data_IF_382290847315
#
_entry.id   IF_382290847315
#
_cell.length_a   1.000
_cell.length_b   1.000
_cell.length_c   1.000
_cell.angle_alpha   90.00
_cell.angle_beta   90.00
_cell.angle_gamma   90.00
#
_symmetry.space_group_name_H-M   'P 1'
#
loop_
_entity.id
_entity.type
_entity.pdbx_description
1 polymer ?
#
# COMPACT_ATOMS: atom_id res chain seq x y z
N UNK A 1 24.99 9.10 3.88
CA UNK A 1 25.18 9.80 2.35
C UNK A 1 23.99 9.06 1.58
N UNK A 2 24.77 7.75 1.14
CA UNK A 2 23.28 6.88 0.28
C UNK A 2 21.96 6.33 0.99
N UNK A 3 21.83 5.88 2.28
CA UNK A 3 20.90 5.38 2.90
C UNK A 3 20.21 7.06 2.90
N UNK A 4 20.52 7.70 3.45
CA UNK A 4 19.52 9.55 3.42
C UNK A 4 18.95 9.53 2.39
N UNK A 5 19.62 9.64 1.14
CA UNK A 5 19.54 9.87 -0.27
C UNK A 5 18.20 9.08 -0.64
N UNK A 6 18.17 7.60 -0.30
CA UNK A 6 16.97 6.90 -0.51
C UNK A 6 16.25 6.62 0.09
N UNK A 7 16.64 7.39 1.82
CA UNK A 7 14.89 7.47 2.51
C UNK A 7 14.40 8.83 1.95
N UNK A 8 14.55 9.85 1.61
CA UNK A 8 14.34 10.91 1.02
C UNK A 8 13.69 10.86 0.14
N UNK A 9 13.99 9.59 -0.90
CA UNK A 9 13.16 9.05 -2.14
C UNK A 9 12.15 8.43 -1.39
N UNK A 10 12.10 7.65 -0.75
CA UNK A 10 11.02 6.63 -0.51
C UNK A 10 9.75 8.09 0.58
N UNK A 11 10.53 8.97 1.06
CA UNK A 11 9.53 9.89 1.77
C UNK A 11 8.85 10.61 0.24
N UNK A 12 9.08 10.83 -0.38
CA UNK A 12 8.84 12.12 -1.70
C UNK A 12 7.69 10.96 -2.18
N UNK A 13 8.03 9.58 -2.32
CA UNK A 13 6.95 8.74 -3.25
C UNK A 13 6.20 8.32 -1.95
N UNK A 14 6.06 7.91 -0.60
CA UNK A 14 4.94 8.43 0.35
C UNK A 14 3.94 9.66 0.54
N UNK A 15 5.06 10.59 0.38
CA UNK A 15 3.93 11.50 0.06
C UNK A 15 2.89 11.61 -0.83
N UNK A 16 3.68 11.52 -2.59
CA UNK A 16 2.74 11.76 -3.30
C UNK A 16 1.95 10.32 -3.50
N UNK A 17 2.05 9.23 -2.78
CA UNK A 17 1.14 8.19 -2.72
C UNK A 17 -0.31 8.51 -1.46
N UNK A 18 0.26 9.60 -0.94
CA UNK A 18 -0.62 10.10 0.10
C UNK A 18 -1.72 10.64 -0.24
N UNK A 19 -1.20 11.99 -1.30
CA UNK A 19 -1.86 13.06 -1.95
C UNK A 19 -2.54 12.48 -2.99
N UNK A 20 -2.56 11.06 -3.39
CA UNK A 20 -2.87 10.66 -4.78
C UNK A 20 -4.07 9.52 -4.06
N UNK A 21 -3.99 8.95 -2.82
CA UNK A 21 -4.70 7.99 -2.02
C UNK A 21 -5.73 9.18 -1.62
N UNK A 22 -5.47 10.55 -1.28
CA UNK A 22 -6.79 11.41 -0.79
C UNK A 22 -7.68 11.74 -1.74
N UNK A 23 -7.02 11.41 -3.12
CA UNK A 23 -7.90 12.35 -4.42
C UNK A 23 -8.43 11.00 -4.39
N UNK A 24 -8.49 9.63 -4.31
CA UNK A 24 -9.10 8.77 -4.52
C UNK A 24 -10.48 8.37 -3.68
N UNK A 25 -9.64 8.83 -1.98
CA UNK A 25 -11.04 9.00 -1.20
C UNK A 25 -12.21 9.77 -1.44
N UNK A 26 -12.23 10.65 -2.02
CA UNK A 26 -12.66 11.91 -2.52
C UNK A 26 -13.75 11.50 -3.54
N UNK A 27 -13.33 10.90 -4.69
CA UNK A 27 -13.60 10.39 -5.76
C UNK A 27 -14.86 8.94 -5.51
N UNK A 28 -14.13 8.22 -4.41
CA UNK A 28 -15.09 6.90 -3.30
C UNK A 28 -16.60 7.48 -3.43
N UNK A 29 -16.26 8.50 -2.32
CA UNK A 29 -17.06 9.52 -1.79
C UNK A 29 -17.86 10.32 -2.89
N UNK A 30 -17.91 10.42 -3.78
CA UNK A 30 -18.32 11.21 -4.66
C UNK A 30 -19.11 10.11 -5.40
N UNK A 31 -18.48 8.88 -5.82
CA UNK A 31 -19.15 7.70 -6.71
C UNK A 31 -20.32 7.01 -5.43
N UNK A 32 -20.35 7.13 -4.65
CA UNK A 32 -21.10 6.51 -3.54
C UNK A 32 -22.52 7.37 -3.13
N UNK A 33 -22.40 8.87 -3.34
CA UNK A 33 -23.23 9.52 -3.27
C UNK A 33 -24.08 9.64 -4.41
N UNK A 34 -24.03 9.36 -5.65
CA UNK A 34 -24.09 9.24 -6.69
C UNK A 34 -25.13 8.27 -6.51
N UNK A 35 -24.48 6.72 -6.42
CA UNK A 35 -25.03 5.25 -6.26
C UNK A 35 -26.53 5.77 -5.49
N UNK A 36 -26.02 6.37 -4.38
CA UNK A 36 -27.16 6.63 -3.14
C UNK A 36 -28.76 7.28 -4.02
N UNK A 37 -28.27 8.56 -4.93
CA UNK A 37 -28.77 9.27 -4.99
C UNK A 37 -29.92 8.64 -6.88
N UNK A 38 -29.21 7.29 -7.22
CA UNK A 38 -30.04 6.89 -8.29
C UNK A 38 -31.12 5.55 -7.55
N UNK A 39 -30.26 5.30 -5.79
CA UNK A 39 -31.22 4.58 -5.34
C UNK A 39 -32.90 5.40 -5.11
N UNK A 40 -32.88 6.61 -4.59
CA UNK A 40 -33.57 7.59 -4.57
C UNK A 40 -34.68 8.10 -5.79
N UNK A 41 -34.29 7.68 -7.07
CA UNK A 41 -34.61 8.21 -8.16
C UNK A 41 -35.11 7.00 -8.59
N UNK A 42 -34.54 5.81 -7.84
CA UNK A 42 -35.30 4.25 -8.92
C UNK A 42 -36.54 4.44 -7.55
N UNK A 43 -36.79 4.56 -6.29
CA UNK A 43 -37.80 4.38 -5.57
C UNK A 43 -38.80 5.61 -5.92
N UNK A 44 -38.53 6.92 -6.22
CA UNK A 44 -39.30 7.70 -6.70
C UNK A 44 -39.85 7.19 -8.23
N UNK A 45 -39.48 6.70 -8.85
CA UNK A 45 -40.15 5.94 -9.61
C UNK A 45 -40.53 5.08 -10.22
N UNK A 46 -40.67 4.51 -9.03
CA UNK A 46 -41.41 2.99 -8.34
C UNK A 46 -43.04 3.94 -7.84
N UNK A 47 -42.65 5.14 -7.48
CA UNK A 47 -43.73 5.67 -6.28
C UNK A 47 -44.83 6.19 -7.97
N UNK A 48 -44.23 7.01 -8.40
CA UNK A 48 -44.80 7.51 -9.99
C UNK A 48 -45.64 6.42 -10.60
N UNK A 49 -44.86 4.89 -11.18
CA UNK A 49 -45.77 3.92 -11.94
C UNK A 49 -46.69 3.49 -10.40
N UNK A 50 -46.30 3.32 -9.28
CA UNK A 50 -48.04 2.58 -8.32
C UNK A 50 -48.72 3.61 -8.44
N UNK A 51 -48.81 4.61 -8.20
CA UNK A 51 -50.18 6.03 -8.36
C UNK A 51 -50.31 6.10 -9.63
N UNK A 52 -50.02 5.21 -11.01
CA UNK A 52 -50.61 4.95 -11.85
C UNK A 52 -50.27 6.50 -12.90
N UNK A 53 -48.99 7.44 -12.65
CA UNK A 53 -48.52 8.49 -13.01
C UNK A 53 -47.90 8.03 -14.53
N UNK A 54 -47.59 6.97 -14.37
CA UNK A 54 -46.47 6.62 -15.74
C UNK A 54 -46.86 5.28 -16.31
N UNK A 55 -46.71 4.99 -17.47
CA UNK A 55 -47.57 4.06 -18.21
C UNK A 55 -46.59 2.81 -18.23
N UNK A 56 -46.63 1.35 -18.30
CA UNK A 56 -45.61 0.22 -17.80
C UNK A 56 -44.56 0.60 -18.41
N UNK A 57 -44.72 0.73 -19.67
CA UNK A 57 -43.32 0.78 -21.06
C UNK A 57 -42.25 2.03 -20.69
N UNK A 58 -43.38 3.26 -20.01
CA UNK A 58 -42.10 4.04 -19.48
C UNK A 58 -41.31 3.72 -18.86
N UNK A 59 -41.90 2.95 -17.59
CA UNK A 59 -41.45 2.98 -16.02
C UNK A 59 -40.24 1.76 -16.42
N UNK A 60 -40.38 0.45 -17.34
CA UNK A 60 -39.34 -0.08 -17.71
C UNK A 60 -38.52 0.52 -18.21
N UNK A 61 -38.70 1.47 -19.37
CA UNK A 61 -37.36 1.98 -20.19
C UNK A 61 -36.32 3.07 -18.84
N UNK A 62 -37.39 3.52 -18.16
CA UNK A 62 -36.10 4.53 -17.17
C UNK A 62 -36.07 3.70 -16.05
N UNK A 63 -36.43 2.77 -15.41
CA UNK A 63 -35.86 1.44 -14.65
C UNK A 63 -34.58 0.90 -15.32
N UNK A 64 -34.59 0.74 -16.26
CA UNK A 64 -33.44 0.00 -17.09
C UNK A 64 -32.52 1.23 -17.54
N UNK A 65 -32.61 2.28 -17.76
CA UNK A 65 -31.71 3.43 -17.28
C UNK A 65 -31.19 3.71 -16.71
N UNK A 66 -31.76 3.85 -15.07
CA UNK A 66 -30.93 4.00 -13.67
C UNK A 66 -30.31 2.51 -13.12
N UNK A 67 -31.06 1.37 -14.09
CA UNK A 67 -29.99 0.08 -13.63
C UNK A 67 -28.53 0.54 -14.48
N UNK A 68 -28.36 0.58 -15.50
CA UNK A 68 -27.14 0.35 -16.16
C UNK A 68 -26.41 1.81 -15.53
N UNK A 69 -26.83 2.52 -15.51
CA UNK A 69 -26.32 3.81 -14.48
C UNK A 69 -25.50 3.40 -13.46
N UNK A 70 -26.56 2.64 -12.86
CA UNK A 70 -26.15 1.99 -11.03
C UNK A 70 -25.08 1.49 -11.56
N UNK A 71 -25.22 0.49 -12.32
CA UNK A 71 -24.20 -0.74 -12.53
C UNK A 71 -22.43 0.04 -13.02
N UNK A 72 -22.80 1.10 -14.10
CA UNK A 72 -21.38 1.54 -14.42
C UNK A 72 -20.98 2.22 -13.02
N UNK A 73 -21.56 2.86 -11.84
CA UNK A 73 -20.83 3.91 -11.43
C UNK A 73 -20.82 2.77 -10.02
N UNK A 74 -21.27 1.51 -9.71
CA UNK A 74 -20.71 0.36 -8.93
C UNK A 74 -18.95 0.10 -9.66
N UNK A 75 -19.25 -0.42 -10.97
CA UNK A 75 -17.81 -0.87 -11.48
C UNK A 75 -16.90 0.99 -11.21
N UNK A 76 -17.06 1.25 -11.31
CA UNK A 76 -16.29 2.85 -10.77
C UNK A 76 -15.70 3.12 -9.36
N UNK A 77 -16.27 2.72 -8.66
CA UNK A 77 -16.59 2.53 -7.15
C UNK A 77 -15.52 1.33 -7.08
N UNK A 78 -16.03 0.41 -7.53
CA UNK A 78 -15.07 -0.95 -7.16
C UNK A 78 -13.59 -0.93 -7.73
N UNK A 79 -13.27 -0.07 -9.05
CA UNK A 79 -11.87 0.09 -9.03
C UNK A 79 -11.35 1.26 -7.91
N UNK A 80 -12.03 2.42 -7.82
CA UNK A 80 -11.54 3.42 -6.98
C UNK A 80 -11.14 2.71 -5.92
N UNK A 81 -11.88 1.77 -5.06
CA UNK A 81 -11.53 1.01 -4.17
C UNK A 81 -10.15 0.51 -3.58
N UNK A 82 -10.31 -0.04 -5.25
CA UNK A 82 -8.91 -0.95 -5.44
C UNK A 82 -7.68 -0.42 -5.48
N UNK A 83 -7.76 0.58 -6.20
CA UNK A 83 -6.48 1.49 -6.10
C UNK A 83 -6.05 2.18 -4.88
N UNK A 84 -7.03 2.66 -4.15
CA UNK A 84 -7.00 3.02 -2.72
C UNK A 84 -6.32 1.70 -2.08
N UNK A 85 -6.57 0.89 -1.88
CA UNK A 85 -5.72 -0.26 -1.26
C UNK A 85 -4.84 -0.33 -1.48
N UNK A 86 -4.00 -0.53 -2.65
CA UNK A 86 -2.99 -0.81 -2.98
C UNK A 86 -1.98 0.86 -2.83
N UNK A 87 -2.59 2.08 -2.58
CA UNK A 87 -2.15 3.12 -2.03
C UNK A 87 -1.86 2.69 -0.52
N UNK A 88 -3.02 2.34 -0.32
CA UNK A 88 -2.57 2.05 1.39
C UNK A 88 -1.20 1.06 2.01
N UNK A 89 -1.19 0.24 0.96
CA UNK A 89 -0.30 -1.03 1.25
C UNK A 89 0.93 -0.21 0.92
N UNK A 90 1.37 0.87 -0.30
CA UNK A 90 2.62 1.22 -0.45
C UNK A 90 2.83 2.06 0.24
N UNK A 91 2.38 3.30 1.27
CA UNK A 91 2.15 4.01 2.39
C UNK A 91 2.76 3.31 3.48
N UNK A 92 1.72 2.03 3.41
CA UNK A 92 2.79 1.50 5.02
C UNK A 92 3.82 0.49 4.73
N UNK A 93 4.28 0.13 3.52
CA UNK A 93 5.60 -0.30 3.39
C UNK A 93 6.43 0.66 3.52
N UNK A 94 6.34 1.93 2.21
CA UNK A 94 7.21 3.13 2.97
C UNK A 94 7.45 3.33 4.23
N UNK A 95 6.50 3.44 5.29
CA UNK A 95 6.41 4.05 6.57
C UNK A 95 7.27 3.04 6.84
N UNK A 96 7.22 1.44 7.05
CA UNK A 96 7.73 0.34 7.94
C UNK A 96 9.66 0.74 7.85
N UNK A 97 9.46 0.53 6.16
CA UNK A 97 11.38 1.14 5.60
C UNK A 97 11.73 2.08 6.21
N UNK A 98 11.01 3.69 6.15
CA UNK A 98 11.77 4.67 7.15
C UNK A 98 11.73 4.72 8.50
N UNK A 99 10.85 4.07 9.22
CA UNK A 99 11.09 3.40 10.91
C UNK A 99 12.18 2.80 11.15
N UNK A 100 12.18 1.29 9.66
CA UNK A 100 13.71 0.95 10.14
C UNK A 100 15.03 1.18 9.50
N UNK A 101 15.27 2.56 8.72
CA UNK A 101 16.16 3.10 8.00
C UNK A 101 16.44 3.65 9.65
N UNK A 102 16.03 4.47 10.26
CA UNK A 102 15.65 5.73 11.44
C UNK A 102 16.53 5.04 12.57
N UNK A 103 16.18 3.45 12.89
CA UNK A 103 16.87 2.75 14.07
C UNK A 103 17.72 2.35 13.60
N UNK A 104 18.83 2.26 12.38
CA UNK A 104 19.27 1.88 11.99
C UNK A 104 20.85 2.74 11.71
N UNK A 105 20.24 4.17 11.28
CA UNK A 105 20.75 5.65 10.92
C UNK A 105 21.96 5.69 12.43
N UNK A 106 22.26 5.20 13.75
CA UNK A 106 22.93 5.77 14.81
C UNK A 106 23.62 4.57 14.05
N UNK A 107 23.68 3.25 13.64
CA UNK A 107 24.78 2.66 13.60
C UNK A 107 25.37 2.49 12.22
N UNK A 108 25.71 3.75 11.25
CA UNK A 108 25.93 3.77 9.92
C UNK A 108 27.33 3.86 10.10
N UNK A 109 28.26 4.87 10.95
CA UNK A 109 29.31 5.09 11.40
C UNK A 109 30.11 4.22 12.90
N UNK A 110 29.25 2.66 12.74
CA UNK A 110 30.09 1.69 14.04
C UNK A 110 31.40 1.35 13.24
N UNK A 111 32.51 1.57 13.87
CA UNK A 111 33.56 0.90 13.44
C UNK A 111 34.42 -0.47 14.69
N UNK A 112 33.26 -0.77 15.10
CA UNK A 112 33.43 -1.37 16.44
C UNK A 112 32.15 -2.37 16.22
N UNK A 113 32.19 -3.97 15.77
CA UNK A 113 30.95 -4.40 16.99
C UNK A 113 30.83 -4.39 17.92
N UNK A 114 29.88 -4.15 19.06
CA UNK A 114 30.14 -4.92 20.25
C UNK A 114 29.00 -6.09 20.52
N UNK A 115 29.22 -6.54 21.88
CA UNK A 115 28.54 -8.03 21.86
C UNK A 115 26.58 -7.43 21.80
N UNK A 116 26.65 -6.07 22.06
CA UNK A 116 25.38 -5.77 22.44
C UNK A 116 24.97 -5.35 21.17
N UNK A 117 25.20 -4.35 20.48
CA UNK A 117 24.98 -4.11 18.96
C UNK A 117 24.34 -4.91 17.85
N UNK A 118 25.61 -6.58 18.20
CA UNK A 118 25.05 -7.57 17.48
C UNK A 118 23.93 -8.61 18.13
N UNK A 119 23.54 -8.38 19.13
CA UNK A 119 22.12 -8.84 19.48
C UNK A 119 21.21 -8.12 19.55
N UNK A 120 20.84 -6.93 18.61
CA UNK A 120 20.71 -6.25 18.48
C UNK A 120 19.88 -6.07 16.95
N UNK A 121 20.79 -6.30 16.24
CA UNK A 121 21.46 -6.18 14.88
C UNK A 121 21.11 -7.13 14.21
N UNK A 122 21.49 -8.69 14.98
CA UNK A 122 21.36 -10.02 13.72
C UNK A 122 20.49 -10.84 14.55
N UNK A 123 19.41 -11.13 13.42
CA UNK A 123 18.76 -12.10 13.54
C UNK A 123 19.35 -13.34 14.29
N UNK A 124 20.14 -13.95 12.58
CA UNK A 124 20.93 -15.14 12.68
C UNK A 124 21.64 -15.22 12.10
N UNK A 125 22.85 -16.58 12.63
CA UNK A 125 23.90 -17.03 11.77
C UNK A 125 23.96 -18.07 11.45
N UNK A 126 23.99 -18.27 10.13
CA UNK A 126 23.97 -19.49 9.80
C UNK A 126 25.38 -19.84 8.93
N UNK A 127 25.53 -21.33 9.20
CA UNK A 127 26.87 -21.42 8.80
C UNK A 127 26.57 -22.61 7.63
N UNK A 128 26.34 -22.56 6.61
CA UNK A 128 27.05 -23.38 5.77
C UNK A 128 28.16 -24.24 5.44
N UNK A 129 27.59 -25.56 4.89
CA UNK A 129 28.61 -26.81 4.16
C UNK A 129 29.71 -25.96 3.23
N UNK A 130 31.39 -26.04 3.90
CA UNK A 130 32.03 -25.50 2.66
C UNK A 130 32.54 -24.11 3.63
N UNK A 131 32.47 -23.42 5.01
CA UNK A 131 32.57 -22.63 5.71
C UNK A 131 32.07 -21.16 5.29
N UNK A 132 31.26 -21.68 4.48
CA UNK A 132 30.51 -19.81 4.20
C UNK A 132 29.42 -19.42 5.34
N UNK A 133 29.79 -18.05 6.09
CA UNK A 133 28.65 -17.78 6.75
C UNK A 133 27.69 -16.76 6.22
N UNK A 134 26.44 -16.93 6.50
CA UNK A 134 25.30 -16.06 5.99
C UNK A 134 24.74 -15.30 7.50
N UNK A 135 25.20 -14.04 7.51
CA UNK A 135 24.21 -13.63 8.35
C UNK A 135 22.90 -12.88 8.19
N UNK A 136 21.66 -13.29 8.92
CA UNK A 136 20.15 -12.85 8.71
C UNK A 136 20.36 -11.83 9.59
N UNK A 137 20.00 -10.65 9.18
CA UNK A 137 19.60 -9.08 9.92
C UNK A 137 18.08 -8.75 10.19
N UNK A 138 17.99 -8.29 11.44
CA UNK A 138 17.02 -8.03 12.06
C UNK A 138 16.25 -7.14 10.96
N UNK A 139 16.70 -6.14 10.25
CA UNK A 139 15.65 -5.27 9.99
C UNK A 139 15.78 -6.00 7.83
N UNK A 140 15.86 -6.88 8.01
CA UNK A 140 16.23 -7.47 6.16
C UNK A 140 15.54 -7.05 5.57
N UNK A 141 13.95 -7.36 5.74
CA UNK A 141 13.14 -7.43 4.99
C UNK A 141 12.60 -5.97 4.79
N UNK A 142 12.57 -5.17 6.04
CA UNK A 142 11.86 -3.66 5.90
C UNK A 142 12.65 -3.12 5.11
N UNK A 143 14.35 -3.43 4.88
CA UNK A 143 15.49 -2.34 4.25
C UNK A 143 15.80 -3.38 3.17
N UNK A 144 15.41 -3.95 2.82
CA UNK A 144 14.89 -4.86 0.88
C UNK A 144 15.21 -3.50 0.26
N UNK A 145 15.72 -2.75 -0.54
CA UNK A 145 16.12 -2.23 -1.68
C UNK A 145 16.32 -1.18 -0.89
N UNK A 146 16.90 -1.03 0.32
CA UNK A 146 17.39 0.33 0.89
C UNK A 146 18.90 0.16 0.88
N UNK A 147 19.66 -1.21 1.55
CA UNK A 147 20.77 -1.76 1.81
C UNK A 147 20.85 -2.81 1.21
N UNK A 148 22.14 -2.96 0.15
CA UNK A 148 22.78 -4.04 0.06
C UNK A 148 23.71 -5.04 1.61
N UNK A 149 22.68 -5.70 1.74
CA UNK A 149 23.35 -6.60 2.73
C UNK A 149 24.72 -7.60 1.75
N UNK A 150 26.24 -7.56 2.24
CA UNK A 150 26.97 -8.14 1.60
C UNK A 150 27.09 -9.81 2.46
N UNK A 151 26.77 -10.48 1.40
CA UNK A 151 27.54 -11.92 2.23
C UNK A 151 28.53 -11.56 2.59
N UNK A 152 28.79 -12.20 3.37
CA UNK A 152 30.44 -12.10 3.97
C UNK A 152 30.94 -13.55 3.84
N UNK A 153 31.52 -13.94 3.06
CA UNK A 153 32.80 -14.73 2.86
C UNK A 153 34.04 -15.09 3.69
N UNK A 154 34.07 -15.80 4.65
CA UNK A 154 35.23 -16.03 5.44
C UNK A 154 35.88 -16.94 4.79
N UNK A 155 36.91 -16.48 3.94
CA UNK A 155 38.11 -16.92 4.21
C UNK A 155 38.99 -17.63 4.93
N UNK A 156 39.07 -18.82 5.74
CA UNK A 156 40.06 -19.47 6.48
C UNK A 156 41.52 -18.83 5.81
N UNK A 157 41.90 -18.15 6.36
CA UNK A 157 43.54 -18.14 6.43
C UNK A 157 43.89 -19.40 6.89
N UNK A 158 45.05 -20.30 6.08
CA UNK A 158 45.53 -21.09 6.08
C UNK A 158 47.03 -20.70 7.56
N UNK A 159 46.95 -21.10 8.58
CA UNK A 159 48.33 -20.93 9.01
C UNK A 159 48.69 -22.08 8.81
#
# INVERSE_FOLDING_TARGET
ALLDAKVRSIEKESYSAKAAEQILRNESQSLYKQIDRIQADKMALYERYACGNIMKEAYAAEKNLLLAQEEELKGQYGMAEQRQALLKEKIHMSTEQISAAEKIAPYQELTKLTPGLARELIKRIVIQPGERIRIEWNFSDELSGLVEFPEICFKKQAI
#
